data_IF_604861678642
#
_entry.id   IF_604861678642
#
_cell.length_a   1.000
_cell.length_b   1.000
_cell.length_c   1.000
_cell.angle_alpha   90.00
_cell.angle_beta   90.00
_cell.angle_gamma   90.00
#
_symmetry.space_group_name_H-M   'P 1'
#
loop_
_entity.id
_entity.type
_entity.pdbx_description
1 polymer ?
#
# COMPACT_ATOMS: atom_id res chain seq x y z
N UNK A 1 20.17 30.72 14.74
CA UNK A 1 21.60 29.97 14.89
C UNK A 1 20.89 28.68 15.48
N UNK A 2 21.39 27.77 15.10
CA UNK A 2 21.27 26.13 15.85
C UNK A 2 22.36 25.25 15.12
N UNK A 3 22.70 24.40 15.94
CA UNK A 3 23.88 23.54 15.76
C UNK A 3 23.56 22.10 15.12
N UNK A 4 23.98 21.23 14.35
CA UNK A 4 24.39 20.43 13.72
C UNK A 4 25.42 19.82 13.14
N UNK A 5 25.99 18.87 13.60
CA UNK A 5 27.17 18.43 13.42
C UNK A 5 26.41 16.84 12.07
N UNK A 6 27.75 16.93 10.97
CA UNK A 6 27.57 15.96 10.46
C UNK A 6 28.43 14.89 10.42
N UNK A 7 28.51 13.87 10.72
CA UNK A 7 29.39 13.00 11.15
C UNK A 7 29.72 11.75 9.90
N UNK A 8 30.90 11.66 9.03
CA UNK A 8 30.85 10.33 8.06
C UNK A 8 30.93 9.33 8.62
N UNK A 9 30.45 8.20 8.83
CA UNK A 9 30.78 6.92 9.40
C UNK A 9 31.20 6.14 8.24
N UNK A 10 32.80 5.01 8.38
CA UNK A 10 33.34 4.35 7.31
C UNK A 10 32.32 3.42 7.68
N UNK A 11 32.79 2.22 6.52
CA UNK A 11 32.40 0.69 6.73
C UNK A 11 32.66 -0.08 7.27
N UNK A 12 32.01 -0.73 8.33
CA UNK A 12 32.48 -2.12 8.95
C UNK A 12 31.73 -3.54 8.80
N UNK A 13 32.00 -4.91 8.05
CA UNK A 13 30.86 -5.35 8.29
C UNK A 13 31.16 -6.29 9.15
N UNK A 14 30.61 -6.95 9.94
CA UNK A 14 30.18 -7.95 10.98
C UNK A 14 28.25 -8.75 10.24
N UNK A 15 28.77 -10.05 10.17
CA UNK A 15 27.47 -11.02 9.33
C UNK A 15 27.01 -11.46 10.90
N UNK A 16 25.97 -11.69 11.67
CA UNK A 16 25.68 -12.22 12.23
C UNK A 16 24.69 -12.80 11.98
N UNK A 17 24.80 -14.70 12.00
CA UNK A 17 23.85 -15.96 11.82
C UNK A 17 22.82 -15.96 13.14
N UNK A 18 21.56 -15.62 12.30
CA UNK A 18 20.97 -15.94 13.63
C UNK A 18 20.27 -17.37 13.12
N UNK A 19 20.39 -18.47 13.66
CA UNK A 19 19.47 -19.87 13.37
C UNK A 19 18.19 -19.70 14.27
N UNK A 20 17.41 -19.97 13.55
CA UNK A 20 15.87 -20.46 14.01
C UNK A 20 15.81 -21.53 14.51
N UNK A 21 14.79 -22.04 15.35
CA UNK A 21 14.39 -23.42 15.46
C UNK A 21 13.45 -23.91 14.83
N UNK A 22 13.49 -25.06 14.72
CA UNK A 22 12.65 -26.18 13.69
C UNK A 22 11.36 -26.21 14.34
N UNK A 23 10.26 -26.28 13.71
CA UNK A 23 8.85 -27.26 14.01
C UNK A 23 7.89 -26.60 14.84
N UNK A 24 6.60 -26.74 14.25
CA UNK A 24 5.60 -27.51 14.42
C UNK A 24 4.13 -27.39 13.25
N UNK A 25 3.72 -28.53 12.93
CA UNK A 25 2.52 -28.31 12.11
C UNK A 25 1.54 -27.85 12.38
N UNK A 26 0.78 -27.26 11.68
CA UNK A 26 -0.41 -26.00 11.38
C UNK A 26 -1.29 -26.35 10.64
N UNK A 27 -1.44 -27.55 10.72
CA UNK A 27 -2.87 -27.62 10.06
C UNK A 27 -4.09 -27.90 10.84
N UNK A 28 -4.63 -26.84 11.31
CA UNK A 28 -5.69 -26.83 11.81
C UNK A 28 -6.15 -25.00 12.41
N UNK A 29 -6.80 -24.40 11.49
CA UNK A 29 -7.25 -23.22 12.00
C UNK A 29 -8.26 -22.57 10.79
N UNK A 30 -8.51 -23.24 10.00
CA UNK A 30 -9.53 -22.31 9.32
C UNK A 30 -11.16 -23.46 8.75
N UNK A 31 -11.38 -23.93 9.61
CA UNK A 31 -12.41 -24.78 9.69
C UNK A 31 -13.55 -24.63 11.21
N UNK A 32 -13.93 -22.94 11.61
CA UNK A 32 -15.07 -23.02 12.65
C UNK A 32 -15.42 -21.57 12.66
N UNK A 33 -16.11 -20.91 11.98
CA UNK A 33 -17.15 -20.25 12.16
C UNK A 33 -18.32 -19.64 11.40
N UNK A 34 -19.28 -20.69 11.37
CA UNK A 34 -20.12 -20.88 10.35
C UNK A 34 -21.28 -21.49 11.69
N UNK A 35 -22.88 -20.68 11.74
CA UNK A 35 -24.16 -21.39 11.82
C UNK A 35 -24.16 -20.57 13.24
N UNK A 36 -25.57 -20.20 13.28
CA UNK A 36 -26.67 -20.15 14.31
C UNK A 36 -26.46 -19.22 15.94
N UNK A 37 -27.32 -17.68 15.83
CA UNK A 37 -28.65 -18.23 16.60
C UNK A 37 -29.79 -17.12 16.34
N UNK A 38 -30.51 -17.31 16.28
CA UNK A 38 -31.89 -16.62 16.02
C UNK A 38 -32.84 -15.86 17.11
N UNK A 39 -32.98 -14.51 17.15
CA UNK A 39 -34.22 -14.23 18.11
C UNK A 39 -35.17 -14.96 19.13
N UNK A 40 -35.53 -14.51 20.14
CA UNK A 40 -36.74 -14.41 20.81
C UNK A 40 -36.56 -13.48 21.62
N UNK A 41 -38.32 -12.92 21.71
CA UNK A 41 -38.74 -11.82 22.52
C UNK A 41 -38.54 -11.76 24.11
N UNK A 42 -39.16 -10.84 25.23
CA UNK A 42 -38.93 -10.14 26.37
C UNK A 42 -40.22 -11.18 27.11
N UNK A 43 -40.65 -10.40 28.20
CA UNK A 43 -40.58 -8.76 28.44
C UNK A 43 -40.44 -8.81 29.92
N UNK A 44 -40.74 -7.40 31.01
CA UNK A 44 -40.50 -7.23 32.21
C UNK A 44 -40.19 -5.88 32.67
N UNK A 45 -41.08 -5.00 33.46
CA UNK A 45 -41.21 -3.40 33.34
C UNK A 45 -40.56 -3.33 34.81
N UNK A 46 -40.31 -1.53 35.02
CA UNK A 46 -39.41 -1.07 36.73
C UNK A 46 -38.95 0.18 36.37
N UNK A 47 -39.92 0.88 36.47
CA UNK A 47 -39.98 2.67 36.20
C UNK A 47 -38.54 3.26 37.34
N UNK A 48 -37.97 4.09 37.36
CA UNK A 48 -37.71 5.35 38.12
C UNK A 48 -37.04 6.46 37.75
N UNK A 49 -37.22 7.83 38.21
CA UNK A 49 -36.87 8.88 37.48
C UNK A 49 -35.91 10.05 38.38
N UNK A 50 -34.59 10.05 37.65
CA UNK A 50 -33.72 11.27 38.07
C UNK A 50 -33.28 11.81 37.58
N UNK A 51 -32.65 13.09 37.75
CA UNK A 51 -33.09 14.13 36.67
C UNK A 51 -31.44 14.51 35.56
N UNK A 52 -31.91 14.87 34.40
CA UNK A 52 -30.74 15.57 33.12
C UNK A 52 -29.51 16.39 33.89
N UNK A 53 -28.63 15.82 33.36
CA UNK A 53 -27.73 16.60 32.83
C UNK A 53 -27.21 16.54 31.22
N UNK A 54 -27.23 17.98 31.07
CA UNK A 54 -26.64 18.56 29.40
C UNK A 54 -25.39 17.87 29.26
N UNK A 55 -25.26 17.63 28.09
CA UNK A 55 -24.01 17.62 27.42
C UNK A 55 -24.07 16.95 25.65
N UNK A 56 -23.56 17.56 25.16
CA UNK A 56 -24.17 17.75 23.66
C UNK A 56 -23.71 16.20 23.24
N UNK A 57 -24.84 15.59 22.22
CA UNK A 57 -24.16 14.42 21.62
C UNK A 57 -23.68 15.06 19.94
N UNK A 58 -22.66 14.48 20.02
CA UNK A 58 -22.47 14.74 18.36
C UNK A 58 -22.89 13.80 17.67
N UNK A 59 -23.88 14.53 16.76
CA UNK A 59 -25.18 13.59 15.88
C UNK A 59 -23.88 13.08 14.53
N UNK A 60 -24.20 11.61 15.31
CA UNK A 60 -24.15 10.46 13.82
C UNK A 60 -24.78 10.65 13.09
N UNK A 61 -24.32 11.22 11.67
CA UNK A 61 -25.05 11.77 10.48
C UNK A 61 -25.04 10.01 9.87
N UNK A 62 -26.19 9.07 10.38
CA UNK A 62 -26.70 7.81 10.19
C UNK A 62 -26.71 7.65 8.10
N UNK A 63 -25.71 7.32 8.26
CA UNK A 63 -25.84 7.43 6.24
C UNK A 63 -27.39 6.26 6.32
N UNK A 64 -28.10 7.01 5.43
CA UNK A 64 -29.00 6.18 4.79
C UNK A 64 -28.76 5.20 4.33
N UNK A 65 -29.61 3.87 4.79
CA UNK A 65 -28.93 2.51 4.14
C UNK A 65 -29.60 2.74 2.81
N UNK A 66 -28.85 2.86 2.08
CA UNK A 66 -28.69 2.78 0.25
C UNK A 66 -29.11 1.09 0.10
N UNK A 67 -30.21 1.04 -0.19
CA UNK A 67 -30.38 -0.93 -0.79
C UNK A 67 -29.34 -0.89 -1.92
N UNK A 68 -28.52 -1.57 -1.26
CA UNK A 68 -27.45 -1.90 -2.25
C UNK A 68 -28.19 -2.90 -3.15
N UNK A 69 -27.88 -3.49 -4.21
CA UNK A 69 -27.98 -4.76 -5.26
C UNK A 69 -26.61 -5.47 -5.36
N UNK A 70 -26.55 -6.55 -4.34
CA UNK A 70 -25.04 -7.48 -4.82
C UNK A 70 -24.80 -7.61 -6.46
N UNK A 71 -25.31 -7.84 -7.49
CA UNK A 71 -25.22 -7.60 -8.34
C UNK A 71 -24.69 -6.65 -8.94
N UNK A 72 -24.49 -5.56 -8.58
CA UNK A 72 -23.86 -4.31 -8.38
C UNK A 72 -22.18 -4.14 -8.56
N UNK A 73 -22.11 -5.22 -7.81
CA UNK A 73 -20.48 -5.58 -7.20
C UNK A 73 -20.14 -6.37 -7.85
N UNK A 74 -20.30 -7.45 -8.51
CA UNK A 74 -19.79 -8.29 -9.12
C UNK A 74 -19.75 -7.91 -10.68
N UNK A 75 -18.48 -8.28 -11.30
CA UNK A 75 -18.28 -8.67 -12.77
C UNK A 75 -17.74 -9.74 -12.88
N UNK A 76 -19.11 -10.34 -13.84
CA UNK A 76 -18.74 -11.99 -14.11
C UNK A 76 -19.05 -12.14 -15.48
N UNK A 77 -18.08 -13.25 -15.90
CA UNK A 77 -18.42 -13.65 -17.33
C UNK A 77 -18.08 -13.13 -18.31
N UNK A 78 -17.16 -12.18 -18.44
CA UNK A 78 -16.99 -10.60 -19.32
C UNK A 78 -15.81 -10.99 -20.54
N UNK A 79 -15.78 -10.81 -21.61
CA UNK A 79 -15.19 -11.46 -22.44
C UNK A 79 -15.00 -10.22 -23.96
N UNK A 80 -13.67 -9.86 -23.89
CA UNK A 80 -12.89 -8.31 -25.06
C UNK A 80 -13.43 -7.44 -24.35
N UNK A 81 -14.24 -6.82 -23.32
CA UNK A 81 -15.13 -5.34 -23.03
C UNK A 81 -14.10 -4.70 -22.40
N UNK A 82 -14.10 -3.35 -22.31
CA UNK A 82 -14.15 -2.53 -21.54
C UNK A 82 -15.04 -2.02 -19.90
N UNK A 83 -14.61 -2.53 -18.96
CA UNK A 83 -15.53 -1.72 -17.45
C UNK A 83 -14.88 -1.04 -16.96
N UNK A 84 -15.64 0.35 -16.74
CA UNK A 84 -14.95 1.08 -15.76
C UNK A 84 -16.35 1.70 -14.75
N UNK A 85 -16.05 1.45 -13.36
CA UNK A 85 -16.50 1.92 -12.56
C UNK A 85 -15.76 3.14 -11.83
N UNK A 86 -16.64 4.11 -12.16
CA UNK A 86 -16.12 5.80 -11.56
C UNK A 86 -16.90 5.80 -10.08
N UNK A 87 -15.70 6.59 -9.78
CA UNK A 87 -15.61 7.29 -8.32
C UNK A 87 -17.36 7.14 -7.50
N UNK A 88 -17.40 6.77 -6.34
CA UNK A 88 -19.19 6.67 -5.77
C UNK A 88 -19.71 5.66 -6.24
N UNK A 89 -19.36 5.05 -7.42
CA UNK A 89 -20.15 3.82 -8.01
C UNK A 89 -19.79 2.38 -7.08
N UNK A 90 -18.65 2.63 -6.43
CA UNK A 90 -18.50 1.25 -5.46
C UNK A 90 -18.63 1.52 -3.85
N UNK A 91 -17.99 3.14 -3.86
CA UNK A 91 -18.32 3.69 -2.31
C UNK A 91 -17.76 3.02 -1.18
N UNK A 92 -16.90 2.05 -1.20
CA UNK A 92 -16.15 1.26 -0.07
C UNK A 92 -16.99 -0.01 -0.13
N UNK A 93 -17.80 -0.69 -0.88
CA UNK A 93 -18.36 -1.55 -0.79
C UNK A 93 -17.20 -2.64 -1.31
N UNK A 94 -17.33 -4.46 -1.07
CA UNK A 94 -16.83 -5.04 -1.41
C UNK A 94 -16.67 -5.71 -3.19
N UNK A 95 -15.91 -5.43 -3.86
CA UNK A 95 -16.66 -5.89 -5.27
C UNK A 95 -15.27 -6.93 -5.65
N UNK A 96 -16.42 -7.77 -6.75
CA UNK A 96 -15.84 -9.51 -6.94
C UNK A 96 -15.69 -9.00 -8.73
N UNK A 97 -14.37 -9.52 -9.20
CA UNK A 97 -14.23 -9.88 -11.10
C UNK A 97 -13.98 -10.75 -10.93
N UNK A 98 -15.04 -12.47 -11.70
CA UNK A 98 -14.83 -13.27 -11.99
C UNK A 98 -15.46 -13.46 -13.28
N UNK A 99 -13.98 -14.90 -13.55
CA UNK A 99 -14.58 -15.38 -15.16
C UNK A 99 -14.40 -14.09 -16.45
N UNK A 100 -13.27 -13.75 -16.21
CA UNK A 100 -13.63 -12.51 -16.79
C UNK A 100 -12.17 -12.97 -17.86
N UNK A 101 -12.33 -12.86 -19.54
CA UNK A 101 -10.83 -13.12 -20.46
C UNK A 101 -10.79 -11.73 -21.27
N UNK A 102 -10.04 -11.55 -21.39
CA UNK A 102 -9.55 -10.80 -22.46
C UNK A 102 -9.95 -9.14 -22.43
N UNK A 103 -10.06 -8.64 -20.79
CA UNK A 103 -10.86 -7.70 -20.32
C UNK A 103 -10.20 -6.46 -20.41
N UNK A 104 -10.69 -5.34 -20.21
CA UNK A 104 -9.87 -4.01 -19.57
C UNK A 104 -11.08 -3.81 -18.61
N UNK A 105 -10.22 -3.69 -17.04
CA UNK A 105 -11.15 -3.08 -15.90
C UNK A 105 -10.76 -2.24 -15.00
N UNK A 106 -11.66 -1.16 -14.94
CA UNK A 106 -11.08 0.03 -13.89
C UNK A 106 -11.66 0.19 -12.74
N UNK A 107 -11.67 -0.17 -11.43
CA UNK A 107 -12.35 0.23 -10.51
C UNK A 107 -11.43 1.82 -9.67
N UNK A 108 -12.03 2.75 -10.45
CA UNK A 108 -12.03 4.22 -10.02
C UNK A 108 -12.25 4.60 -8.93
N UNK A 109 -12.42 3.72 -7.72
CA UNK A 109 -12.99 3.95 -6.59
C UNK A 109 -12.57 3.14 -5.11
N UNK A 110 -12.78 4.24 -4.30
CA UNK A 110 -12.64 3.11 -2.90
C UNK A 110 -12.71 1.64 -2.69
N UNK A 111 -12.59 0.56 -2.15
CA UNK A 111 -13.09 -0.42 -2.20
C UNK A 111 -12.78 -1.01 -0.48
N UNK A 112 -13.55 -1.86 0.07
CA UNK A 112 -13.24 -2.33 1.52
C UNK A 112 -12.53 -3.94 1.02
N UNK A 113 -12.91 -4.59 -0.08
CA UNK A 113 -12.08 -5.61 -0.32
C UNK A 113 -12.48 -6.42 -1.93
N UNK A 114 -11.11 -6.69 -2.36
CA UNK A 114 -11.86 -7.26 -3.61
C UNK A 114 -11.54 -8.78 -4.03
N UNK A 115 -12.25 -9.30 -4.86
CA UNK A 115 -11.57 -10.65 -5.38
C UNK A 115 -11.77 -10.29 -6.68
N UNK A 116 -10.29 -11.44 -7.37
CA UNK A 116 -10.07 -11.57 -8.83
C UNK A 116 -10.06 -13.18 -9.32
N UNK A 117 -11.22 -13.66 -9.77
CA UNK A 117 -11.26 -14.95 -9.80
C UNK A 117 -11.41 -15.35 -10.96
N UNK A 118 -10.63 -16.05 -11.80
CA UNK A 118 -10.79 -17.24 -12.73
C UNK A 118 -10.43 -16.95 -13.54
N UNK A 119 -9.44 -15.54 -13.74
CA UNK A 119 -9.19 -14.59 -15.09
C UNK A 119 -8.59 -15.00 -15.84
N UNK A 120 -8.41 -14.54 -17.06
CA UNK A 120 -7.61 -14.75 -18.10
C UNK A 120 -7.53 -13.46 -19.14
N UNK A 121 -5.84 -13.01 -19.11
CA UNK A 121 -5.39 -11.91 -20.50
C UNK A 121 -6.20 -10.61 -19.60
N UNK A 122 -6.17 -10.78 -18.74
CA UNK A 122 -6.90 -9.38 -18.21
C UNK A 122 -5.95 -7.97 -17.91
N UNK A 123 -6.43 -6.69 -18.32
CA UNK A 123 -5.69 -6.26 -17.27
C UNK A 123 -6.72 -4.90 -16.38
N UNK A 124 -6.11 -4.71 -15.37
CA UNK A 124 -7.51 -5.17 -14.06
C UNK A 124 -6.64 -3.56 -13.35
N UNK A 125 -7.25 -2.44 -13.24
CA UNK A 125 -6.75 -1.46 -12.10
C UNK A 125 -7.57 -1.38 -10.72
N UNK A 126 -7.05 -1.73 -10.05
CA UNK A 126 -8.06 -1.69 -8.69
C UNK A 126 -7.80 -0.45 -7.95
N UNK A 127 -8.35 0.33 -7.73
CA UNK A 127 -9.00 1.00 -6.86
C UNK A 127 -7.55 0.87 -5.47
N UNK A 128 -8.12 2.37 -4.15
CA UNK A 128 -7.61 2.14 -3.19
C UNK A 128 -8.28 1.04 -1.75
N UNK A 129 -8.06 0.46 -1.81
CA UNK A 129 -8.50 -1.24 -0.88
C UNK A 129 -8.62 -1.27 0.05
N UNK A 130 -9.30 -0.99 1.32
CA UNK A 130 -9.04 -0.79 2.67
C UNK A 130 -8.48 -2.08 3.44
N UNK A 131 -8.73 -2.98 2.88
CA UNK A 131 -8.26 -4.20 3.71
C UNK A 131 -7.27 -5.42 2.51
N UNK A 132 -7.72 -6.44 1.96
CA UNK A 132 -7.31 -7.47 1.23
C UNK A 132 -7.72 -7.15 -0.18
N UNK A 133 -7.14 -7.83 -0.83
CA UNK A 133 -7.12 -8.21 -2.27
C UNK A 133 -6.90 -9.56 -2.64
N UNK A 134 -8.03 -10.34 -3.36
CA UNK A 134 -6.91 -12.16 -3.64
C UNK A 134 -7.57 -12.29 -5.07
N UNK A 135 -6.40 -12.34 -5.42
CA UNK A 135 -6.22 -12.84 -6.66
C UNK A 135 -5.82 -14.50 -7.08
N UNK A 136 -6.87 -15.16 -7.44
CA UNK A 136 -7.22 -16.61 -7.50
C UNK A 136 -7.53 -17.45 -8.76
N UNK A 137 -6.86 -18.49 -9.26
CA UNK A 137 -6.53 -19.35 -10.08
C UNK A 137 -6.91 -18.14 -11.96
N UNK A 138 -6.07 -16.96 -11.74
CA UNK A 138 -5.85 -16.16 -12.87
C UNK A 138 -4.54 -16.56 -13.69
N UNK A 139 -4.75 -16.42 -14.85
CA UNK A 139 -3.62 -16.52 -15.85
C UNK A 139 -3.36 -15.28 -16.69
N UNK A 140 -2.39 -15.09 -16.77
CA UNK A 140 -1.35 -13.41 -18.17
C UNK A 140 -2.15 -12.07 -17.45
N UNK A 141 -2.08 -12.24 -16.08
CA UNK A 141 -2.98 -10.99 -16.27
C UNK A 141 -2.16 -9.94 -15.73
N UNK A 142 -2.28 -8.49 -16.19
CA UNK A 142 -1.83 -7.95 -15.67
C UNK A 142 -2.22 -6.41 -14.47
N UNK A 143 -2.16 -6.38 -13.59
CA UNK A 143 -3.01 -6.11 -12.22
C UNK A 143 -2.32 -4.94 -11.36
N UNK A 144 -2.43 -3.92 -11.38
CA UNK A 144 -2.44 -2.83 -10.52
C UNK A 144 -3.43 -2.83 -9.50
N UNK A 145 -2.53 -2.27 -7.75
CA UNK A 145 -3.31 -2.57 -6.85
C UNK A 145 -2.68 -1.60 -5.77
N UNK A 146 -3.31 -0.35 -5.19
CA UNK A 146 -3.16 -0.45 -3.73
C UNK A 146 -4.63 -0.76 -2.84
N UNK A 147 -3.04 -1.73 -1.74
CA UNK A 147 -4.32 -2.41 -0.90
C UNK A 147 -3.44 -2.46 0.71
N UNK A 148 -4.31 -2.64 1.96
CA UNK A 148 -3.44 -3.13 2.54
C UNK A 148 -2.93 -4.35 2.90
N UNK A 149 -2.86 -5.47 2.31
CA UNK A 149 -3.10 -6.99 2.35
C UNK A 149 -3.02 -7.75 0.93
N UNK A 150 -2.27 -7.48 -0.18
CA UNK A 150 -2.09 -8.59 -1.34
C UNK A 150 -2.38 -10.47 -1.07
N UNK A 151 -3.02 -10.73 -1.36
CA UNK A 151 -2.90 -12.61 -1.36
C UNK A 151 -2.95 -12.77 -3.03
N UNK A 152 -2.40 -13.62 -3.30
CA UNK A 152 -2.60 -14.81 -4.60
C UNK A 152 -2.44 -15.93 -4.39
N UNK A 153 -3.16 -17.03 -4.98
CA UNK A 153 -2.91 -18.43 -5.26
C UNK A 153 -3.63 -18.91 -6.26
N UNK A 154 -2.81 -20.02 -6.68
CA UNK A 154 -2.98 -20.89 -8.03
C UNK A 154 -3.02 -19.77 -9.32
N UNK A 155 -1.95 -18.55 -9.11
CA UNK A 155 -1.97 -17.84 -10.51
C UNK A 155 -0.80 -18.76 -11.41
N UNK A 156 -0.89 -17.92 -12.92
CA UNK A 156 0.55 -18.09 -13.44
C UNK A 156 0.59 -17.20 -14.90
N UNK A 157 2.04 -16.94 -14.51
CA UNK A 157 2.38 -15.20 -15.73
C UNK A 157 1.29 -14.22 -15.18
N UNK A 158 1.22 -13.78 -14.14
CA UNK A 158 0.21 -12.60 -13.67
C UNK A 158 1.96 -11.57 -13.24
N UNK A 159 1.66 -10.61 -13.38
CA UNK A 159 2.62 -9.06 -13.56
C UNK A 159 1.75 -8.13 -12.43
N UNK A 160 2.02 -7.55 -11.24
CA UNK A 160 1.39 -6.72 -10.63
C UNK A 160 2.01 -5.72 -10.34
N UNK A 161 1.60 -4.18 -10.52
CA UNK A 161 2.45 -3.33 -9.90
C UNK A 161 1.54 -3.14 -8.55
N UNK A 162 2.55 -2.90 -7.14
CA UNK A 162 1.35 -2.74 -5.93
C UNK A 162 1.96 -1.59 -5.48
N UNK A 163 1.19 -1.45 -4.13
CA UNK A 163 1.17 -0.56 -3.39
C UNK A 163 0.46 -1.38 -2.37
N UNK A 164 1.77 -2.17 -1.32
CA UNK A 164 1.08 -3.19 -0.31
C UNK A 164 1.19 -2.33 1.35
N UNK A 165 0.75 -2.45 1.96
CA UNK A 165 1.28 -2.22 3.33
C UNK A 165 1.63 -3.19 4.01
N UNK A 166 1.68 -4.61 3.83
CA UNK A 166 2.08 -5.65 4.32
C UNK A 166 3.06 -6.54 4.11
N UNK A 167 3.27 -7.51 3.97
CA UNK A 167 4.34 -8.48 2.86
C UNK A 167 3.24 -8.63 1.86
N UNK A 168 3.32 -8.94 0.61
CA UNK A 168 2.36 -9.06 -0.59
C UNK A 168 2.83 -11.11 0.07
N UNK A 169 1.64 -11.56 -0.19
CA UNK A 169 1.49 -13.03 -0.26
C UNK A 169 1.76 -13.48 -1.55
N UNK A 170 2.04 -14.86 -1.83
CA UNK A 170 2.03 -15.52 -3.34
C UNK A 170 1.82 -17.26 -2.46
N UNK A 171 0.86 -18.20 -3.02
CA UNK A 171 0.76 -19.47 -2.68
C UNK A 171 0.85 -20.38 -4.16
N UNK A 172 0.70 -21.22 -4.34
CA UNK A 172 0.86 -22.39 -5.48
C UNK A 172 0.92 -21.55 -6.89
N UNK A 173 1.58 -20.41 -6.92
CA UNK A 173 1.39 -19.68 -7.91
C UNK A 173 2.94 -19.33 -8.86
N UNK A 174 3.11 -19.24 -10.31
CA UNK A 174 4.32 -19.63 -10.77
C UNK A 174 4.30 -18.78 -11.71
N UNK A 175 5.76 -17.94 -12.12
CA UNK A 175 6.20 -16.52 -13.15
C UNK A 175 5.30 -15.65 -12.50
N UNK A 176 5.09 -15.16 -10.80
CA UNK A 176 4.41 -14.08 -10.77
C UNK A 176 5.72 -12.74 -10.77
N UNK A 177 5.21 -11.80 -11.46
CA UNK A 177 6.47 -10.43 -11.26
C UNK A 177 5.01 -9.41 -10.59
N UNK A 178 6.25 -8.62 -9.85
CA UNK A 178 6.08 -7.47 -8.87
C UNK A 178 7.21 -6.63 -9.57
N UNK A 179 6.33 -4.98 -9.64
CA UNK A 179 6.86 -3.86 -9.49
C UNK A 179 6.27 -2.43 -8.76
N UNK A 180 6.79 -1.49 -8.32
CA UNK A 180 6.11 -0.83 -7.73
C UNK A 180 4.79 0.28 -8.35
N UNK A 181 3.88 0.42 -7.48
CA UNK A 181 2.60 0.87 -8.23
C UNK A 181 2.94 2.32 -8.34
N UNK A 182 2.92 2.95 -9.69
CA UNK A 182 2.89 4.07 -10.56
C UNK A 182 1.41 3.96 -11.69
N UNK A 183 0.49 4.89 -10.81
CA UNK A 183 -0.71 5.47 -11.57
C UNK A 183 -1.13 6.70 -10.93
N UNK A 184 -1.91 7.20 -11.65
CA UNK A 184 -2.45 8.31 -11.32
C UNK A 184 -3.34 9.27 -11.94
N UNK A 185 -4.63 9.55 -10.93
CA UNK A 185 -5.76 10.45 -11.24
C UNK A 185 -6.08 11.06 -10.27
N UNK A 186 -6.99 12.19 -10.53
CA UNK A 186 -7.46 13.10 -9.61
C UNK A 186 -7.46 13.19 -8.37
N UNK A 187 -8.79 11.85 -8.08
CA UNK A 187 -9.04 11.55 -6.82
C UNK A 187 -8.64 10.26 -5.82
N UNK A 188 -7.31 9.85 -6.91
CA UNK A 188 -6.10 8.95 -6.01
C UNK A 188 -6.40 8.99 -4.59
N UNK A 189 -5.30 10.52 -4.85
CA UNK A 189 -5.01 10.55 -2.97
C UNK A 189 -5.91 10.82 -2.55
N UNK A 190 -7.28 11.30 -2.24
CA UNK A 190 -8.40 11.54 -1.65
C UNK A 190 -8.62 9.80 -1.17
N UNK A 191 -8.84 9.03 -2.15
CA UNK A 191 -9.15 7.87 -1.84
C UNK A 191 -8.45 6.80 -1.27
N UNK A 192 -6.63 7.15 -1.28
CA UNK A 192 -5.90 6.50 -0.50
C UNK A 192 -6.06 7.07 0.79
N UNK A 193 -6.62 8.02 1.15
CA UNK A 193 -7.04 8.39 2.74
C UNK A 193 -7.70 7.98 2.96
N UNK A 194 -8.83 7.80 2.37
CA UNK A 194 -10.26 7.16 2.96
C UNK A 194 -10.21 5.90 3.10
N UNK A 195 -9.46 5.22 1.90
CA UNK A 195 -8.97 3.66 2.67
C UNK A 195 -7.68 3.10 3.21
N UNK A 196 -7.67 4.72 4.16
CA UNK A 196 -6.10 4.16 5.34
C UNK A 196 -4.89 3.95 5.23
N UNK A 197 -4.46 4.07 3.27
CA UNK A 197 -2.98 3.47 2.68
C UNK A 197 -2.64 4.91 3.01
N UNK A 198 -0.92 4.51 3.63
CA UNK A 198 -0.05 5.43 4.13
C UNK A 198 0.62 5.25 2.84
N UNK A 199 1.22 5.96 1.84
CA UNK A 199 1.48 6.29 0.83
C UNK A 199 3.10 6.36 0.85
N UNK A 200 3.51 6.30 2.01
CA UNK A 200 4.78 5.77 2.25
C UNK A 200 5.40 4.49 2.50
N UNK A 201 4.40 3.20 3.10
CA UNK A 201 4.44 2.30 3.69
C UNK A 201 4.19 1.37 2.31
N UNK A 202 4.81 0.79 1.43
CA UNK A 202 5.32 0.29 0.14
C UNK A 202 5.79 -1.08 0.37
N UNK A 203 5.38 -2.21 0.44
CA UNK A 203 6.16 -3.14 0.66
C UNK A 203 6.06 -4.39 -0.84
N UNK A 204 5.94 -3.63 -1.87
CA UNK A 204 5.37 -4.51 -2.75
C UNK A 204 6.70 -5.30 -3.31
N UNK A 205 7.93 -5.19 -2.98
CA UNK A 205 8.89 -6.20 -3.22
C UNK A 205 9.30 -7.16 -2.08
N UNK A 206 8.95 -6.68 -0.88
CA UNK A 206 9.01 -8.00 0.30
C UNK A 206 8.04 -9.13 0.00
N UNK A 207 7.51 -10.11 -0.99
CA UNK A 207 7.08 -11.02 -1.27
C UNK A 207 7.25 -12.23 -0.67
N UNK A 208 6.24 -13.03 0.43
CA UNK A 208 6.38 -14.13 1.08
C UNK A 208 5.80 -15.02 -0.45
N UNK A 209 6.55 -16.10 -0.30
CA UNK A 209 6.57 -17.42 -1.32
C UNK A 209 5.95 -18.41 -0.03
N UNK A 210 4.80 -18.81 0.38
CA UNK A 210 4.13 -20.18 0.57
C UNK A 210 5.07 -21.88 -0.02
N UNK A 211 5.10 -21.88 -1.23
CA UNK A 211 5.77 -22.53 -1.99
C UNK A 211 6.66 -22.43 -2.48
N UNK A 212 7.98 -21.70 -2.34
CA UNK A 212 9.02 -21.40 -2.54
C UNK A 212 9.89 -22.49 -2.81
N UNK A 213 10.72 -22.42 -4.11
CA UNK A 213 11.26 -23.29 -4.43
C UNK A 213 12.96 -23.15 -4.70
N UNK A 214 13.90 -24.04 -4.09
CA UNK A 214 15.09 -23.56 -3.84
C UNK A 214 15.84 -23.06 -5.11
N UNK A 215 15.62 -23.55 -6.12
CA UNK A 215 16.32 -23.21 -7.73
C UNK A 215 15.43 -22.69 -8.38
N UNK A 216 14.27 -22.51 -8.24
CA UNK A 216 13.70 -21.67 -9.37
C UNK A 216 12.84 -21.01 -8.48
N UNK A 217 12.24 -19.66 -8.19
CA UNK A 217 12.21 -18.64 -7.77
C UNK A 217 10.75 -18.60 -8.32
N UNK A 218 9.57 -18.17 -7.69
CA UNK A 218 8.00 -18.66 -8.52
C UNK A 218 7.62 -17.47 -8.79
N UNK A 219 8.72 -16.15 -8.46
CA UNK A 219 8.71 -14.86 -8.24
C UNK A 219 9.64 -14.24 -8.74
N UNK A 220 9.28 -12.54 -9.63
CA UNK A 220 10.51 -12.11 -9.65
C UNK A 220 10.06 -10.38 -9.87
N UNK A 221 11.26 -9.77 -9.89
CA UNK A 221 10.43 -8.43 -10.26
C UNK A 221 11.04 -7.83 -11.72
N UNK A 222 10.26 -7.34 -12.63
CA UNK A 222 9.98 -6.50 -13.84
C UNK A 222 10.37 -5.61 -14.15
N UNK A 223 10.76 -4.73 -15.12
CA UNK A 223 11.35 -3.16 -15.17
C UNK A 223 10.31 -2.73 -14.76
N UNK A 224 10.43 -1.65 -14.17
CA UNK A 224 9.67 -0.21 -13.68
C UNK A 224 9.04 0.74 -14.59
N UNK A 225 9.72 0.60 -15.60
CA UNK A 225 9.43 1.60 -17.17
C UNK A 225 8.26 0.70 -17.69
N UNK A 226 8.36 -0.52 -17.43
CA UNK A 226 7.08 -1.53 -18.06
C UNK A 226 5.67 -1.27 -17.61
N UNK A 227 5.73 -0.66 -15.97
CA UNK A 227 4.65 -0.43 -15.20
C UNK A 227 3.59 0.46 -16.23
N UNK A 228 4.02 1.38 -16.85
CA UNK A 228 2.93 2.37 -17.69
C UNK A 228 2.48 1.57 -19.05
N UNK A 229 2.43 0.66 -19.40
CA UNK A 229 2.43 -0.34 -20.45
C UNK A 229 1.67 -1.45 -19.93
N UNK A 230 1.06 -2.11 -18.28
CA UNK A 230 0.38 -2.81 -18.22
C UNK A 230 -1.03 -3.04 -18.38
N UNK A 231 -1.58 -1.56 -18.09
CA UNK A 231 -2.99 -1.15 -18.39
C UNK A 231 -3.08 -0.36 -19.92
N UNK A 232 -4.51 -0.67 -20.76
CA UNK A 232 -4.76 0.30 -21.81
C UNK A 232 -5.51 1.10 -21.14
N UNK A 233 -4.82 1.97 -20.85
CA UNK A 233 -5.17 3.17 -20.59
C UNK A 233 -6.37 4.28 -21.43
N UNK A 234 -5.98 3.86 -22.81
CA UNK A 234 -6.82 4.47 -24.05
C UNK A 234 -8.46 3.84 -23.76
N UNK A 235 -8.41 2.69 -23.04
CA UNK A 235 -9.91 2.03 -22.75
C UNK A 235 -10.78 2.86 -21.54
N UNK A 236 -9.95 3.34 -20.89
CA UNK A 236 -10.66 4.75 -19.67
C UNK A 236 -10.15 6.06 -19.82
N UNK A 237 -10.27 6.67 -21.13
CA UNK A 237 -9.99 7.97 -21.55
C UNK A 237 -11.12 8.83 -21.35
N UNK A 238 -12.50 8.37 -20.98
CA UNK A 238 -13.45 9.40 -21.06
C UNK A 238 -13.19 9.21 -19.51
N UNK A 239 -12.64 8.87 -18.53
CA UNK A 239 -12.88 8.70 -16.88
C UNK A 239 -11.47 9.01 -16.49
N UNK A 240 -10.73 9.16 -17.20
CA UNK A 240 -9.51 9.43 -16.63
C UNK A 240 -9.08 10.52 -18.48
N UNK A 241 -8.22 11.54 -18.19
CA UNK A 241 -7.75 12.46 -18.61
C UNK A 241 -6.15 12.14 -19.11
N UNK A 242 -5.77 12.52 -19.66
CA UNK A 242 -4.03 12.07 -20.20
C UNK A 242 -3.52 13.24 -19.10
N UNK A 243 -4.08 14.52 -18.90
CA UNK A 243 -3.41 15.42 -17.70
C UNK A 243 -3.29 14.65 -16.45
N UNK A 244 -4.85 14.07 -16.01
CA UNK A 244 -4.17 13.13 -15.02
C UNK A 244 -2.85 12.51 -15.27
N UNK A 245 -2.95 11.59 -16.03
CA UNK A 245 -1.85 10.56 -16.09
C UNK A 245 -0.47 10.67 -16.23
N UNK A 246 -0.13 12.29 -16.39
CA UNK A 246 1.04 13.65 -16.91
C UNK A 246 1.25 14.15 -15.68
N UNK A 247 0.53 13.82 -14.23
CA UNK A 247 0.62 14.50 -12.67
C UNK A 247 1.66 13.74 -12.32
N UNK A 248 2.07 14.39 -11.25
CA UNK A 248 3.49 13.72 -10.64
C UNK A 248 2.64 12.55 -9.80
N UNK A 249 2.84 12.00 -9.30
CA UNK A 249 2.64 10.11 -8.87
C UNK A 249 2.77 10.09 -7.49
N UNK A 250 1.54 10.42 -7.14
CA UNK A 250 1.30 10.17 -5.56
C UNK A 250 2.25 9.39 -4.75
N UNK A 251 2.14 8.42 -5.46
CA UNK A 251 2.99 7.32 -4.22
C UNK A 251 4.31 6.93 -4.52
N UNK A 252 5.55 7.34 -3.92
CA UNK A 252 6.74 7.29 -4.16
C UNK A 252 7.41 6.00 -4.95
N UNK A 253 7.59 6.20 -6.53
CA UNK A 253 8.43 5.11 -7.10
C UNK A 253 9.54 4.47 -5.99
N UNK A 254 9.77 3.49 -5.92
CA UNK A 254 10.80 3.23 -4.59
C UNK A 254 11.18 1.76 -5.27
N UNK A 255 12.81 1.86 -5.45
CA UNK A 255 14.01 0.79 -5.53
C UNK A 255 13.24 -0.62 -5.00
N UNK A 256 13.10 -1.05 -3.68
CA UNK A 256 12.90 -1.64 -2.86
C UNK A 256 14.01 -2.64 -2.72
N UNK A 257 13.59 -4.01 -3.36
CA UNK A 257 15.08 -4.55 -3.01
C UNK A 257 15.34 -4.76 -4.77
N UNK A 258 15.75 -3.80 -5.63
CA UNK A 258 16.01 -3.87 -6.99
C UNK A 258 17.63 -3.63 -6.39
N UNK A 259 18.79 -3.76 -7.40
CA UNK A 259 20.40 -3.14 -7.17
C UNK A 259 20.01 -1.31 -7.22
N UNK A 260 20.66 -0.83 -6.39
CA UNK A 260 21.06 0.57 -6.11
C UNK A 260 22.16 1.47 -7.13
N UNK A 261 21.32 2.30 -8.26
CA UNK A 261 22.40 2.27 -9.29
C UNK A 261 24.03 3.15 -8.72
N UNK A 262 23.99 3.36 -7.29
CA UNK A 262 24.97 3.53 -6.31
C UNK A 262 25.18 2.94 -4.78
N UNK A 263 26.73 3.24 -4.36
CA UNK A 263 26.74 2.95 -3.00
C UNK A 263 26.45 4.33 -2.10
N UNK A 264 26.21 5.02 -2.66
CA UNK A 264 26.10 6.55 -2.01
C UNK A 264 24.46 6.34 -2.22
N UNK A 265 24.09 6.72 0.05
CA UNK A 265 23.08 7.18 0.22
C UNK A 265 22.81 7.95 1.06
N UNK A 266 21.55 8.90 0.89
CA UNK A 266 21.26 9.46 2.37
C UNK A 266 20.18 8.88 3.12
N UNK A 267 19.89 8.93 4.40
CA UNK A 267 18.46 8.70 4.97
C UNK A 267 18.50 10.01 5.72
N UNK A 268 17.03 10.13 5.37
CA UNK A 268 16.45 11.19 6.34
C UNK A 268 15.24 10.87 6.78
N UNK A 269 15.24 11.29 8.59
CA UNK A 269 14.04 11.45 9.25
C UNK A 269 13.17 12.31 9.77
N UNK A 270 12.04 12.65 9.27
CA UNK A 270 11.10 13.27 9.75
C UNK A 270 10.39 12.88 10.41
N UNK A 271 10.18 13.93 11.51
CA UNK A 271 9.40 14.30 12.47
C UNK A 271 8.32 14.22 12.41
N UNK A 272 7.09 14.11 13.55
CA UNK A 272 5.59 14.08 13.19
C UNK A 272 5.82 15.40 12.65
N UNK A 273 4.26 15.28 11.24
CA UNK A 273 3.46 16.55 11.12
C UNK A 273 4.31 17.08 10.09
N UNK A 274 5.52 16.12 9.38
CA UNK A 274 6.70 16.96 8.33
C UNK A 274 5.90 16.29 6.97
N UNK A 275 4.70 16.08 6.50
CA UNK A 275 4.36 15.67 5.09
C UNK A 275 4.45 16.45 4.32
N UNK A 276 4.39 17.79 4.63
CA UNK A 276 4.56 18.72 3.12
C UNK A 276 6.17 18.56 2.94
N UNK A 277 7.02 18.38 3.98
CA UNK A 277 8.21 18.40 3.59
C UNK A 277 9.07 17.11 2.75
N UNK A 278 8.44 15.86 3.34
CA UNK A 278 8.50 14.65 2.86
C UNK A 278 7.93 15.03 1.27
N UNK A 279 7.35 15.03 0.70
CA UNK A 279 6.52 15.43 -0.68
C UNK A 279 7.08 16.75 -1.62
N UNK A 280 8.00 17.53 -0.91
CA UNK A 280 8.72 18.50 -1.41
C UNK A 280 10.12 18.01 -1.97
N UNK A 281 10.73 16.88 -0.96
CA UNK A 281 11.88 16.16 -1.46
C UNK A 281 11.93 15.40 -1.86
N UNK A 282 10.57 14.14 -2.41
CA UNK A 282 9.98 13.65 -3.39
C UNK A 282 9.80 14.18 -4.65
N UNK A 283 8.98 15.23 -4.64
CA UNK A 283 8.75 15.75 -5.90
C UNK A 283 10.20 16.15 -6.65
N UNK A 284 11.40 16.92 -5.65
CA UNK A 284 12.75 16.66 -6.00
C UNK A 284 13.34 15.98 -6.64
N UNK A 285 12.84 14.39 -5.89
CA UNK A 285 13.43 13.24 -6.76
C UNK A 285 12.74 12.71 -7.85
N UNK A 286 12.19 12.95 -8.08
CA UNK A 286 11.49 12.45 -9.41
C UNK A 286 11.04 12.97 -10.16
N UNK A 287 12.01 14.66 -10.20
CA UNK A 287 12.08 15.26 -11.20
C UNK A 287 14.06 14.93 -11.28
N UNK A 288 14.11 14.37 -10.97
CA UNK A 288 16.16 14.43 -10.41
C UNK A 288 16.14 13.00 -11.75
N UNK A 289 17.53 13.14 -12.30
CA UNK A 289 17.97 11.94 -13.29
C UNK A 289 18.84 10.46 -11.96
N UNK A 290 19.12 11.80 -10.93
CA UNK A 290 20.38 10.97 -10.08
C UNK A 290 19.70 10.16 -9.07
N UNK A 291 18.47 10.72 -8.22
CA UNK A 291 17.99 10.39 -7.29
C UNK A 291 17.35 9.38 -7.39
N UNK A 292 17.34 8.43 -6.54
CA UNK A 292 16.39 6.80 -6.74
C UNK A 292 16.32 6.95 -5.27
N UNK A 293 14.20 7.13 -5.27
CA UNK A 293 14.30 6.88 -3.57
C UNK A 293 14.26 5.26 -3.64
N UNK A 294 15.14 4.84 -2.54
CA UNK A 294 15.94 3.54 -2.00
C UNK A 294 14.37 3.01 -1.42
N UNK A 295 13.99 3.44 -0.27
CA UNK A 295 12.67 2.95 0.76
C UNK A 295 12.02 4.20 0.90
N UNK A 296 11.08 4.06 1.51
CA UNK A 296 10.31 5.03 2.63
C UNK A 296 9.22 4.22 3.82
N UNK A 297 9.35 4.80 4.68
CA UNK A 297 8.76 3.79 5.64
C UNK A 297 8.24 4.88 6.63
N UNK A 298 7.03 5.30 7.11
CA UNK A 298 6.00 5.41 8.30
C UNK A 298 5.98 4.30 9.36
N UNK A 299 6.55 5.40 10.51
CA UNK A 299 5.69 4.01 11.39
C UNK A 299 6.00 4.81 13.30
N UNK A 300 4.98 4.19 14.33
CA UNK A 300 5.15 4.52 15.27
C UNK A 300 6.28 3.61 16.03
N UNK A 301 7.78 4.61 16.63
CA UNK A 301 8.88 3.47 17.10
C UNK A 301 8.50 3.22 18.91
N UNK A 302 8.69 2.19 19.11
CA UNK A 302 8.63 1.86 20.56
C UNK A 302 9.77 3.11 21.37
N UNK A 303 9.14 3.12 22.44
CA UNK A 303 10.15 4.01 23.28
C UNK A 303 11.65 4.07 23.69
N UNK A 304 12.15 2.59 23.98
CA UNK A 304 13.36 2.12 23.49
C UNK A 304 14.31 2.26 22.23
N UNK A 305 13.47 2.32 21.13
CA UNK A 305 13.73 2.31 19.29
C UNK A 305 13.82 3.89 19.62
N UNK A 306 13.12 4.60 19.93
CA UNK A 306 13.24 6.24 19.73
C UNK A 306 14.29 6.53 20.59
N UNK A 307 14.63 6.19 22.10
CA UNK A 307 16.08 6.60 22.78
C UNK A 307 17.28 6.10 22.06
N UNK A 308 16.87 4.63 21.29
CA UNK A 308 18.17 4.51 20.49
C UNK A 308 18.75 5.56 19.37
N UNK A 309 17.54 5.53 18.37
CA UNK A 309 17.47 6.70 16.99
C UNK A 309 17.94 7.79 17.69
N UNK A 310 17.51 8.30 18.53
CA UNK A 310 18.01 10.12 18.70
C UNK A 310 19.06 10.05 19.82
N UNK A 311 20.20 9.37 20.05
CA UNK A 311 21.01 9.08 21.10
C UNK A 311 22.13 10.00 20.48
N UNK A 312 22.21 10.10 18.89
CA UNK A 312 22.95 11.00 18.43
C UNK A 312 22.65 12.62 18.86
N UNK A 313 21.37 13.04 19.19
CA UNK A 313 20.88 14.09 19.08
C UNK A 313 21.14 15.23 20.71
N UNK A 314 21.22 14.44 21.52
CA UNK A 314 21.52 14.99 22.85
C UNK A 314 20.20 15.72 23.05
N UNK A 315 18.75 15.83 22.57
CA UNK A 315 18.07 16.64 22.60
C UNK A 315 16.44 15.62 23.61
N UNK A 316 16.60 15.45 24.86
CA UNK A 316 15.30 14.58 25.14
C UNK A 316 13.83 15.04 24.77
N UNK A 317 13.73 16.39 24.69
CA UNK A 317 12.30 16.99 24.07
C UNK A 317 12.05 16.34 22.88
N UNK A 318 13.41 16.28 21.76
CA UNK A 318 12.85 15.28 20.25
C UNK A 318 12.05 13.93 20.15
N UNK A 319 12.67 12.80 21.71
CA UNK A 319 12.19 11.69 21.77
C UNK A 319 10.80 12.17 22.44
N UNK A 320 10.65 13.11 23.40
CA UNK A 320 8.99 13.33 23.81
C UNK A 320 8.04 13.81 22.63
N UNK A 321 8.97 13.96 21.69
CA UNK A 321 7.79 14.49 20.50
C UNK A 321 7.28 13.76 19.88
N UNK A 322 7.81 12.83 19.94
CA UNK A 322 8.04 11.59 18.99
C UNK A 322 7.29 10.25 19.62
N UNK A 323 6.85 10.84 20.73
CA UNK A 323 6.39 9.29 21.46
C UNK A 323 5.12 9.40 21.17
N UNK A 324 4.68 7.81 20.83
CA UNK A 324 3.13 7.25 20.30
C UNK A 324 2.35 8.45 18.68
N UNK A 325 3.88 9.03 18.44
CA UNK A 325 3.39 9.77 17.26
C UNK A 325 4.33 8.87 15.85
N UNK A 326 3.69 9.08 14.66
CA UNK A 326 4.30 8.38 13.57
C UNK A 326 5.98 9.16 13.07
N UNK A 327 6.45 8.65 12.94
CA UNK A 327 7.76 9.40 12.24
C UNK A 327 8.20 8.90 10.89
N UNK A 328 8.65 9.51 9.71
CA UNK A 328 8.78 9.31 8.61
C UNK A 328 10.61 9.07 8.05
N UNK A 329 10.88 7.73 7.74
CA UNK A 329 12.16 7.96 7.22
C UNK A 329 12.57 6.93 5.69
N UNK A 330 12.94 8.31 4.86
CA UNK A 330 13.42 7.74 3.60
C UNK A 330 14.45 8.05 3.28
N UNK A 331 14.89 7.05 2.71
CA UNK A 331 16.20 6.62 1.67
C UNK A 331 16.42 6.77 0.57
N UNK A 332 17.11 7.95 0.41
CA UNK A 332 17.66 8.17 -0.96
C UNK A 332 19.05 8.02 -1.72
N UNK A 333 19.60 7.10 -2.56
CA UNK A 333 20.59 6.62 -3.26
C UNK A 333 20.85 7.48 -4.30
N UNK A 334 22.10 7.81 -5.12
CA UNK A 334 22.60 8.63 -5.70
C UNK A 334 24.07 8.99 -6.07
N UNK A 335 24.47 9.47 -6.78
CA UNK A 335 25.60 10.04 -6.76
C UNK A 335 25.85 11.61 -6.32
N UNK A 336 26.56 11.55 -5.41
CA UNK A 336 26.88 12.81 -4.63
C UNK A 336 25.60 13.42 -3.80
N UNK A 337 24.77 12.54 -3.56
CA UNK A 337 23.11 12.33 -3.39
C UNK A 337 23.38 13.12 -1.73
N UNK A 338 24.74 12.96 -0.82
CA UNK A 338 24.50 13.20 0.71
C UNK A 338 24.55 14.95 0.73
N UNK A 339 25.54 15.20 -0.59
CA UNK A 339 25.65 16.61 -0.63
C UNK A 339 24.10 17.50 -1.23
N UNK A 340 23.44 16.74 -1.90
CA UNK A 340 22.19 17.77 -2.59
C UNK A 340 21.26 17.34 -1.67
N UNK A 341 21.12 16.08 -1.08
CA UNK A 341 20.03 15.97 -0.39
C UNK A 341 20.45 17.36 0.87
N UNK A 342 21.31 17.86 1.23
CA UNK A 342 21.81 18.33 1.97
C UNK A 342 20.92 19.93 1.99
N UNK A 343 21.73 20.34 0.44
CA UNK A 343 21.19 21.78 -0.34
C UNK A 343 19.69 21.38 -0.10
N UNK A 344 19.22 20.78 -0.63
CA UNK A 344 17.31 20.50 -0.67
C UNK A 344 17.25 21.19 0.50
N UNK A 345 17.48 20.13 1.71
CA UNK A 345 16.84 20.50 2.77
C UNK A 345 17.25 22.43 3.49
N UNK A 346 18.32 22.59 3.16
CA UNK A 346 18.23 23.93 3.50
C UNK A 346 18.00 25.14 3.05
N UNK A 347 17.90 24.86 1.44
CA UNK A 347 16.84 25.23 0.86
C UNK A 347 15.26 25.72 0.98
N UNK A 348 14.56 24.79 1.77
CA UNK A 348 13.12 24.82 1.69
C UNK A 348 12.72 25.04 3.17
N UNK A 349 13.40 26.00 4.10
CA UNK A 349 12.90 26.77 4.82
C UNK A 349 13.47 26.06 6.22
#
# INVERSE_FOLDING_TARGET
>A
RAPWAASRASSGSRRARCRAPEGQDGQGLLRAMGAKLSKKDGPGKGATSGPKRAGGAAAKVAKEKKNLNPADFLLSKRSGEAIIKEEGSIDGEQFNIEECKDCDIFLLDTIATAFVDECENCRIFIGPTESSVFVRNCRSCDVMIACQQFRSRDCEDCRFALLCTTEPIIETSTNMQFACFDFNYFTLRQQLSRAGLKIWNNKWWQVHDFNKKADRPNWSLFAQEEVKTMLRVSMCSASITQDELDMESIVPVTLGSRPWPTQESAFILFLPDSDAYIEALLAKASRSETWCVARARCCILPDDRLKTLFAWAKEPKVVASCKGQEITGVQICGSGIAREVKEALTSTG
#
